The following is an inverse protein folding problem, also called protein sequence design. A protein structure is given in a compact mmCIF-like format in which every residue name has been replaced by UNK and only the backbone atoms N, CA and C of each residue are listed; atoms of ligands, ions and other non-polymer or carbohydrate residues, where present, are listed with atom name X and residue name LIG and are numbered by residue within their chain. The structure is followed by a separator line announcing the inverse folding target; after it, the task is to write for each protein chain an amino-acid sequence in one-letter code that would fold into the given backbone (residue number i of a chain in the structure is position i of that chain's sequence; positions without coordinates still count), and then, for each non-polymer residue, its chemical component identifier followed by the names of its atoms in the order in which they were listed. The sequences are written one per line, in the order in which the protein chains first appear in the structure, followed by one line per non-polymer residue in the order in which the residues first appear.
data_IF_084338949067
#
_entry.id   IF_084338949067
#
_cell.length_a   1.000
_cell.length_b   1.000
_cell.length_c   1.000
_cell.angle_alpha   90.00
_cell.angle_beta   90.00
_cell.angle_gamma   90.00
#
_symmetry.space_group_name_H-M   'P 1'
#
loop_
_entity.id
_entity.type
_entity.pdbx_description
1 polymer ?
#
# COMPACT_ATOMS: atom_id res chain seq x y z
N UNK A 1 9.90 -8.96 22.40
CA UNK A 1 11.19 -8.31 21.32
C UNK A 1 11.18 -9.19 19.91
N UNK A 2 12.20 -10.09 20.23
CA UNK A 2 12.91 -11.40 19.70
C UNK A 2 11.38 -11.69 18.54
N UNK A 3 10.71 -12.26 19.47
CA UNK A 3 9.74 -13.29 18.66
C UNK A 3 8.98 -12.43 17.83
N UNK A 4 9.06 -11.08 17.67
CA UNK A 4 8.07 -10.27 16.67
C UNK A 4 8.53 -9.72 15.54
N UNK A 5 10.49 -9.69 16.09
CA UNK A 5 11.34 -9.58 14.60
C UNK A 5 11.71 -10.77 13.77
N UNK A 6 11.03 -12.19 14.84
CA UNK A 6 11.43 -13.51 13.52
C UNK A 6 9.78 -13.28 12.90
N UNK A 7 8.57 -12.92 13.71
CA UNK A 7 7.34 -13.40 12.95
C UNK A 7 7.55 -12.02 11.94
N UNK A 8 8.00 -10.73 11.87
CA UNK A 8 8.06 -9.69 10.88
C UNK A 8 8.86 -10.62 9.38
N UNK A 9 10.13 -10.87 9.99
CA UNK A 9 11.10 -11.76 8.88
C UNK A 9 10.47 -13.50 8.22
N UNK A 10 9.84 -14.13 9.31
CA UNK A 10 8.97 -14.91 8.92
C UNK A 10 7.68 -14.56 7.90
N UNK A 11 7.21 -13.67 7.90
CA UNK A 11 5.81 -12.83 7.24
C UNK A 11 6.74 -12.62 5.96
N UNK A 12 8.11 -11.96 5.64
CA UNK A 12 8.48 -11.28 4.60
C UNK A 12 9.07 -12.92 4.16
N UNK A 13 9.25 -13.71 4.57
CA UNK A 13 9.88 -15.21 4.17
C UNK A 13 8.57 -15.68 3.36
N UNK A 14 7.36 -15.73 4.21
CA UNK A 14 6.11 -16.51 3.43
C UNK A 14 6.03 -15.61 2.69
N UNK A 15 5.96 -14.31 2.47
CA UNK A 15 5.69 -14.06 0.86
C UNK A 15 6.52 -14.07 -0.27
N UNK A 16 7.84 -14.05 0.21
CA UNK A 16 8.06 -14.29 -0.89
C UNK A 16 8.50 -15.97 -1.36
N UNK A 17 7.72 -16.57 -0.42
CA UNK A 17 7.63 -18.67 -0.48
C UNK A 17 6.11 -18.37 -1.27
N UNK A 18 5.15 -17.45 -1.16
CA UNK A 18 4.06 -17.22 -1.92
C UNK A 18 3.89 -17.24 -3.13
N UNK A 19 4.82 -16.35 -3.15
CA UNK A 19 5.57 -15.51 -4.75
C UNK A 19 6.24 -17.01 -5.12
N UNK A 20 7.35 -17.47 -5.05
CA UNK A 20 7.91 -18.31 -5.55
C UNK A 20 6.63 -19.56 -5.30
N UNK A 21 5.55 -19.75 -5.00
CA UNK A 21 4.65 -21.16 -5.12
C UNK A 21 3.73 -21.09 -6.43
N UNK A 22 3.90 -19.68 -6.76
CA UNK A 22 2.87 -18.94 -8.11
C UNK A 22 3.61 -18.40 -8.98
N UNK A 23 4.56 -19.48 -9.60
CA UNK A 23 5.51 -18.85 -10.83
C UNK A 23 5.18 -18.77 -11.74
N UNK A 24 3.78 -19.15 -12.37
CA UNK A 24 3.14 -19.24 -13.40
C UNK A 24 2.59 -18.27 -13.70
N UNK A 25 2.11 -17.38 -12.77
CA UNK A 25 2.28 -15.51 -13.21
C UNK A 25 3.32 -14.80 -13.44
N UNK A 26 4.52 -15.45 -13.59
CA UNK A 26 5.68 -14.71 -13.63
C UNK A 26 6.81 -14.80 -14.60
N UNK A 27 6.59 -16.20 -15.35
CA UNK A 27 7.92 -17.12 -15.83
C UNK A 27 7.00 -17.04 -17.46
N UNK A 28 7.94 -16.54 -18.60
CA UNK A 28 7.66 -16.60 -19.86
C UNK A 28 7.26 -17.99 -20.62
N UNK A 29 7.67 -19.41 -19.89
CA UNK A 29 7.29 -20.65 -20.14
C UNK A 29 6.95 -21.12 -18.53
N UNK A 30 5.74 -20.76 -17.89
CA UNK A 30 5.24 -21.89 -16.77
C UNK A 30 5.94 -22.81 -16.61
N UNK A 31 5.30 -23.75 -17.37
CA UNK A 31 5.36 -25.39 -17.17
C UNK A 31 6.74 -25.91 -17.70
N UNK A 32 7.76 -24.95 -17.77
CA UNK A 32 9.81 -25.29 -18.28
C UNK A 32 10.10 -24.21 -17.48
N UNK A 33 10.21 -23.25 -17.19
CA UNK A 33 11.26 -22.48 -16.42
C UNK A 33 11.05 -22.44 -15.13
N UNK A 34 12.34 -22.41 -14.49
CA UNK A 34 12.15 -22.56 -12.92
C UNK A 34 11.96 -24.13 -12.51
N UNK A 35 11.35 -25.33 -13.43
CA UNK A 35 11.17 -26.79 -12.95
C UNK A 35 12.47 -27.42 -12.48
N UNK A 36 13.79 -27.18 -13.51
CA UNK A 36 15.06 -27.93 -12.43
C UNK A 36 15.46 -27.54 -11.25
N UNK A 37 15.63 -28.65 -10.48
CA UNK A 37 16.69 -27.95 -9.24
C UNK A 37 17.87 -27.27 -9.75
N UNK A 38 17.98 -25.93 -9.84
CA UNK A 38 19.45 -25.43 -9.89
C UNK A 38 19.77 -24.71 -8.45
N UNK A 39 21.24 -23.90 -8.50
CA UNK A 39 21.05 -22.77 -7.18
C UNK A 39 20.67 -22.03 -7.05
N UNK A 40 19.96 -21.66 -8.21
CA UNK A 40 19.42 -20.03 -8.24
C UNK A 40 17.77 -20.89 -8.83
N UNK A 41 17.16 -20.88 -7.74
CA UNK A 41 15.82 -21.71 -8.27
C UNK A 41 15.15 -20.57 -7.94
N UNK A 42 13.30 -20.25 -8.53
CA UNK A 42 12.66 -18.93 -7.95
C UNK A 42 12.99 -18.32 -7.08
N UNK A 43 12.65 -19.08 -5.95
CA UNK A 43 13.06 -18.44 -4.97
C UNK A 43 14.28 -17.97 -4.26
N UNK A 44 14.95 -18.34 -4.62
CA UNK A 44 16.69 -17.87 -5.01
C UNK A 44 16.31 -16.48 -5.52
N UNK A 45 15.78 -16.91 -6.56
CA UNK A 45 16.31 -15.51 -7.72
C UNK A 45 15.47 -14.08 -7.34
N UNK A 46 14.09 -14.22 -6.53
CA UNK A 46 13.73 -13.28 -5.80
C UNK A 46 13.83 -12.84 -5.01
N UNK A 47 14.90 -13.68 -4.05
CA UNK A 47 15.10 -13.27 -2.73
C UNK A 47 16.47 -12.53 -3.16
N UNK A 48 17.66 -12.66 -4.37
CA UNK A 48 18.48 -11.98 -4.90
C UNK A 48 17.96 -10.43 -4.84
N UNK A 49 16.73 -10.76 -5.78
CA UNK A 49 16.28 -9.41 -6.54
C UNK A 49 15.84 -8.10 -5.61
N UNK A 50 15.12 -8.72 -3.84
CA UNK A 50 15.08 -7.76 -3.04
C UNK A 50 15.99 -7.27 -2.23
N UNK A 51 17.21 -7.93 -2.39
CA UNK A 51 18.85 -7.90 -1.71
C UNK A 51 18.92 -6.62 -2.34
N UNK A 52 18.67 -6.84 -3.67
CA UNK A 52 20.07 -5.72 -4.58
C UNK A 52 20.14 -4.37 -3.95
N UNK A 53 20.99 -4.04 -3.63
CA UNK A 53 21.34 -2.57 -2.98
C UNK A 53 21.96 -1.57 -3.79
N UNK A 54 22.30 -2.20 -5.38
CA UNK A 54 22.44 -1.33 -6.19
C UNK A 54 23.98 -1.13 -6.83
N UNK A 55 24.40 -2.50 -6.15
CA UNK A 55 26.02 -2.71 -6.62
C UNK A 55 26.42 -3.42 -7.68
N UNK A 56 27.57 -4.10 -8.32
CA UNK A 56 27.34 -4.31 -9.05
C UNK A 56 26.66 -6.37 -8.72
N UNK A 57 26.30 -6.60 -9.68
CA UNK A 57 25.81 -7.89 -9.56
C UNK A 57 26.67 -9.47 -9.08
N UNK A 58 28.09 -9.16 -9.47
CA UNK A 58 28.89 -10.15 -9.23
C UNK A 58 29.17 -9.76 -7.15
N UNK A 59 28.78 -8.74 -7.10
CA UNK A 59 29.40 -8.26 -5.47
C UNK A 59 27.76 -8.59 -4.97
N UNK A 60 26.46 -8.58 -5.47
CA UNK A 60 25.49 -8.78 -5.02
C UNK A 60 25.03 -10.33 -4.64
N UNK A 61 25.63 -11.12 -5.65
CA UNK A 61 25.95 -12.67 -5.57
C UNK A 61 26.86 -12.77 -4.49
N UNK A 62 27.81 -12.87 -4.21
CA UNK A 62 28.56 -12.71 -2.97
C UNK A 62 27.87 -12.77 -1.83
N UNK A 63 27.89 -11.48 -1.96
CA UNK A 63 26.94 -10.85 -0.35
C UNK A 63 25.43 -11.97 -0.17
N UNK A 64 24.75 -12.06 -1.26
CA UNK A 64 24.09 -13.26 -0.69
C UNK A 64 24.35 -14.24 -0.78
N UNK A 65 24.90 -14.79 -0.96
CA UNK A 65 25.49 -16.38 -0.75
C UNK A 65 26.73 -16.56 -0.24
N UNK A 66 27.20 -15.73 0.55
CA UNK A 66 27.74 -15.57 1.83
C UNK A 66 29.36 -16.17 1.19
N UNK A 67 30.18 -15.38 0.32
CA UNK A 67 31.02 -15.75 -0.15
C UNK A 67 31.37 -16.66 -0.10
N UNK A 68 30.43 -17.91 -0.83
CA UNK A 68 30.41 -19.64 -0.62
C UNK A 68 31.33 -19.67 -2.23
N UNK A 69 32.38 -21.07 -2.09
CA UNK A 69 33.12 -21.35 -3.39
C UNK A 69 32.20 -21.61 -4.50
N UNK A 70 30.89 -21.77 -3.84
CA UNK A 70 29.74 -21.79 -4.96
C UNK A 70 28.76 -21.07 -5.11
N UNK A 71 28.89 -20.10 -5.11
CA UNK A 71 28.10 -18.65 -5.45
C UNK A 71 27.95 -18.97 -7.37
N UNK A 72 26.92 -18.61 -7.59
CA UNK A 72 26.02 -18.96 -8.97
C UNK A 72 27.13 -17.23 -9.84
N UNK A 73 27.95 -17.70 -11.16
CA UNK A 73 28.15 -16.46 -12.17
C UNK A 73 26.80 -15.83 -11.89
N UNK A 74 27.46 -14.24 -12.57
CA UNK A 74 26.56 -13.35 -12.90
C UNK A 74 25.98 -13.66 -14.37
N UNK A 75 26.76 -14.72 -15.09
CA UNK A 75 25.74 -14.87 -16.35
C UNK A 75 24.57 -16.11 -16.07
N UNK A 76 24.93 -17.62 -15.32
CA UNK A 76 24.47 -17.79 -14.68
C UNK A 76 22.60 -17.35 -13.96
N UNK A 77 22.87 -16.25 -13.36
CA UNK A 77 21.79 -15.43 -13.22
C UNK A 77 21.15 -14.64 -13.84
N UNK A 78 22.14 -14.07 -15.20
CA UNK A 78 21.30 -13.40 -16.27
C UNK A 78 20.41 -14.37 -17.23
N UNK A 79 20.69 -15.19 -16.81
CA UNK A 79 19.78 -16.69 -17.59
C UNK A 79 19.00 -17.07 -17.22
N UNK A 80 18.71 -16.85 -15.51
CA UNK A 80 17.66 -16.99 -14.51
C UNK A 80 16.71 -15.99 -14.96
N UNK A 81 17.31 -14.85 -14.94
CA UNK A 81 16.22 -13.42 -15.08
C UNK A 81 15.39 -13.20 -16.49
N UNK A 82 16.35 -13.59 -17.87
CA UNK A 82 15.50 -13.89 -18.73
C UNK A 82 14.03 -15.02 -19.00
N UNK A 83 14.12 -15.73 -18.06
CA UNK A 83 13.03 -17.03 -18.15
C UNK A 83 11.52 -16.14 -17.15
N UNK A 84 12.00 -14.72 -17.00
CA UNK A 84 10.94 -13.81 -15.68
C UNK A 84 10.43 -13.18 -17.15
N UNK A 85 8.96 -13.15 -16.56
CA UNK A 85 8.13 -11.99 -18.17
C UNK A 85 8.83 -10.30 -17.51
N UNK A 86 8.94 -9.90 -18.35
CA UNK A 86 9.17 -8.37 -18.16
C UNK A 86 8.66 -7.79 -17.77
N UNK A 87 6.68 -7.88 -17.74
CA UNK A 87 5.82 -6.96 -17.49
C UNK A 87 5.88 -7.09 -15.54
N UNK A 88 6.31 -8.42 -15.60
CA UNK A 88 6.46 -8.50 -14.06
C UNK A 88 7.71 -7.72 -13.16
N UNK A 89 8.40 -7.74 -13.51
CA UNK A 89 9.03 -6.69 -12.42
C UNK A 89 9.65 -5.12 -13.45
N UNK A 90 9.68 -5.33 -14.32
CA UNK A 90 10.32 -3.83 -15.39
C UNK A 90 9.44 -3.29 -15.31
N UNK A 91 9.85 -1.86 -14.90
CA UNK A 91 9.99 -0.62 -15.31
C UNK A 91 10.87 0.38 -16.13
N UNK A 92 10.62 0.81 -17.15
CA UNK A 92 11.61 1.82 -17.62
C UNK A 92 12.09 3.08 -16.37
N UNK A 93 13.47 3.17 -15.74
CA UNK A 93 13.45 4.27 -15.13
C UNK A 93 13.77 5.65 -15.96
N UNK A 94 13.43 6.69 -15.26
CA UNK A 94 13.62 7.76 -15.55
C UNK A 94 14.81 8.48 -16.63
N UNK A 95 15.85 7.04 -16.88
CA UNK A 95 16.97 7.12 -18.19
C UNK A 95 16.65 6.10 -19.45
N UNK A 96 15.85 5.68 -19.12
CA UNK A 96 14.84 4.44 -19.79
C UNK A 96 15.53 3.55 -20.15
N UNK A 97 16.25 2.63 -19.06
CA UNK A 97 17.05 1.73 -18.85
C UNK A 97 15.46 0.39 -17.90
N UNK A 98 15.51 -0.37 -18.41
CA UNK A 98 14.72 -1.60 -17.56
C UNK A 98 15.15 -1.63 -16.56
N UNK A 99 14.67 -1.40 -15.31
CA UNK A 99 14.97 -1.65 -14.31
C UNK A 99 13.85 -2.92 -13.65
N UNK A 100 14.34 -3.69 -12.31
CA UNK A 100 13.46 -4.24 -11.94
C UNK A 100 13.05 -3.37 -10.72
N UNK A 101 11.61 -3.31 -11.03
CA UNK A 101 10.50 -2.66 -9.28
C UNK A 101 9.93 -3.57 -8.87
N UNK A 102 10.41 -3.63 -7.08
CA UNK A 102 9.50 -4.70 -6.52
C UNK A 102 8.78 -3.36 -5.54
N UNK A 103 7.64 -3.23 -5.02
CA UNK A 103 7.41 -2.27 -4.54
C UNK A 103 7.06 -2.66 -2.89
N UNK A 104 7.41 -2.23 -2.08
CA UNK A 104 7.22 -2.83 -0.60
C UNK A 104 6.45 -1.85 0.26
N UNK A 105 5.07 -2.02 0.46
CA UNK A 105 4.51 -1.88 1.56
C UNK A 105 4.96 -2.35 3.10
N UNK A 106 4.76 -1.71 4.22
CA UNK A 106 5.18 -1.77 5.42
C UNK A 106 4.61 -1.08 6.17
N UNK A 107 3.75 -1.36 7.33
CA UNK A 107 3.81 -0.61 8.60
C UNK A 107 4.82 -1.05 9.96
N UNK A 108 4.98 0.40 10.61
CA UNK A 108 5.80 0.74 11.01
C UNK A 108 5.29 0.94 12.47
N UNK A 109 5.69 0.60 13.50
CA UNK A 109 5.33 0.98 15.15
C UNK A 109 6.38 1.98 15.19
N UNK A 110 5.70 3.14 15.33
CA UNK A 110 7.19 4.56 16.01
C UNK A 110 7.22 4.52 16.90
N UNK A 111 6.27 3.91 18.06
CA UNK A 111 7.03 4.18 19.18
C UNK A 111 7.82 2.81 19.70
N UNK A 112 7.63 1.54 19.32
CA UNK A 112 8.76 0.70 19.69
C UNK A 112 9.58 0.47 18.18
N UNK A 113 9.66 0.95 17.40
CA UNK A 113 10.54 0.81 16.24
C UNK A 113 10.67 0.15 15.36
N UNK A 114 9.62 -0.79 15.15
CA UNK A 114 9.85 -2.26 14.99
C UNK A 114 8.73 -1.79 13.42
N UNK A 115 8.70 -2.82 12.31
CA UNK A 115 8.20 -2.97 11.54
C UNK A 115 6.58 -4.07 11.48
N UNK A 116 5.65 -3.87 11.87
CA UNK A 116 4.49 -4.42 12.28
C UNK A 116 3.75 -5.99 11.16
N UNK A 117 4.28 -5.10 9.93
CA UNK A 117 3.68 -6.03 8.75
C UNK A 117 4.45 -5.31 7.58
N UNK A 118 4.19 -6.38 6.98
CA UNK A 118 5.28 -6.09 5.18
C UNK A 118 4.14 -6.89 4.21
N UNK A 119 4.26 -6.12 2.89
CA UNK A 119 3.23 -6.55 1.68
C UNK A 119 4.31 -5.95 0.56
N UNK A 120 4.77 -7.11 -0.08
CA UNK A 120 5.42 -6.95 -1.45
C UNK A 120 4.35 -7.12 -2.33
N UNK A 121 4.48 -5.69 -3.46
CA UNK A 121 3.53 -5.63 -4.69
C UNK A 121 4.95 -6.09 -5.92
N UNK A 122 4.28 -6.74 -7.00
CA UNK A 122 5.13 -6.38 -8.44
C UNK A 122 4.98 -5.38 -8.94
N UNK A 123 5.46 -4.86 -9.97
CA UNK A 123 5.34 -3.40 -10.98
C UNK A 123 3.70 -4.05 -11.52
N UNK A 124 3.01 -5.25 -11.79
CA UNK A 124 1.65 -5.51 -12.36
C UNK A 124 0.39 -5.39 -11.15
N UNK A 125 1.13 -6.14 -9.92
CA UNK A 125 -0.18 -5.76 -9.03
C UNK A 125 0.30 -4.48 -8.34
N UNK A 126 1.11 -3.46 -8.82
CA UNK A 126 1.54 -2.56 -7.84
C UNK A 126 -0.38 -1.47 -7.80
N UNK A 127 -0.87 -1.41 -6.40
CA UNK A 127 -1.76 -1.09 -5.84
C UNK A 127 -1.50 -0.48 -4.68
N UNK A 128 -0.47 0.83 -3.72
CA UNK A 128 -1.05 0.53 -2.49
C UNK A 128 -2.36 0.62 -1.84
N UNK A 129 -3.05 1.20 -2.43
CA UNK A 129 -4.48 1.71 -1.85
C UNK A 129 -4.79 0.06 -1.19
N UNK A 130 -4.73 -0.81 -2.53
CA UNK A 130 -5.16 -2.39 -2.03
C UNK A 130 -4.38 -3.21 -0.78
N UNK A 131 -3.26 -2.42 -1.03
CA UNK A 131 -1.93 -3.26 0.10
C UNK A 131 -2.23 -2.70 1.17
N UNK A 132 -2.39 -1.40 1.79
CA UNK A 132 -2.94 -0.95 2.93
C UNK A 132 -4.19 -1.62 3.46
N UNK A 133 -5.87 -1.89 2.76
CA UNK A 133 -6.76 -2.48 2.98
C UNK A 133 -6.30 -3.87 3.40
N UNK A 134 -5.66 -4.45 3.02
CA UNK A 134 -5.14 -5.70 3.28
C UNK A 134 -4.61 -6.02 4.18
N UNK A 135 -3.64 -4.83 4.40
CA UNK A 135 -2.74 -4.81 5.69
C UNK A 135 -3.41 -4.96 7.01
N UNK A 136 -4.32 -3.60 6.96
CA UNK A 136 -5.53 -3.64 8.10
C UNK A 136 -6.37 -4.94 8.14
N UNK A 137 -7.29 -5.11 7.48
CA UNK A 137 -7.44 -6.15 7.34
C UNK A 137 -7.00 -7.50 7.97
N UNK A 138 -5.60 -8.07 7.46
CA UNK A 138 -5.61 -9.13 8.65
C UNK A 138 -4.35 -9.03 9.45
N UNK A 139 -4.16 -7.68 9.81
CA UNK A 139 -3.69 -7.50 11.05
C UNK A 139 -4.20 -7.81 12.15
N UNK A 140 -3.70 -8.44 13.39
CA UNK A 140 -4.09 -8.59 14.50
C UNK A 140 -3.85 -7.38 16.09
N UNK A 141 -3.40 -6.72 15.44
CA UNK A 141 -3.21 -5.43 16.42
C UNK A 141 -4.39 -5.22 16.95
N UNK A 142 -4.43 -4.36 18.00
CA UNK A 142 -5.54 -3.63 18.95
C UNK A 142 -5.35 -2.11 19.08
N UNK A 143 -6.09 -1.43 19.25
CA UNK A 143 -5.81 0.03 19.57
C UNK A 143 -4.26 0.44 18.62
N UNK A 144 -4.79 1.06 17.80
CA UNK A 144 -3.73 1.13 16.32
C UNK A 144 -4.59 2.76 15.96
N UNK A 145 -3.58 3.43 15.83
CA UNK A 145 -3.62 4.89 15.07
C UNK A 145 -2.81 4.72 13.81
N UNK A 146 -3.63 4.81 12.54
CA UNK A 146 -3.01 4.74 11.44
C UNK A 146 -2.56 5.47 10.99
N UNK A 147 -1.07 5.95 10.88
CA UNK A 147 -0.55 7.50 10.43
C UNK A 147 -0.33 7.53 8.88
N UNK A 148 -0.76 8.11 7.97
CA UNK A 148 -0.33 7.99 6.80
C UNK A 148 -0.23 9.38 6.07
N UNK A 149 0.25 9.58 4.52
CA UNK A 149 0.28 11.01 4.10
C UNK A 149 -0.75 11.40 2.93
N UNK A 150 -0.67 11.85 2.26
CA UNK A 150 -1.75 12.28 1.26
C UNK A 150 -1.18 11.08 0.26
N UNK A 151 -0.56 10.05 -0.16
CA UNK A 151 -0.84 9.15 -1.10
C UNK A 151 -1.46 8.03 -0.46
N UNK A 152 -2.27 7.91 0.77
CA UNK A 152 -3.21 7.23 1.16
C UNK A 152 -4.75 7.85 1.33
N UNK A 153 -4.88 9.32 0.63
CA UNK A 153 -6.11 9.70 0.52
C UNK A 153 -7.01 8.73 -0.52
N UNK A 154 -7.49 8.09 0.57
CA UNK A 154 -9.16 6.98 -0.24
C UNK A 154 -10.15 6.55 0.86
N UNK A 155 -11.45 6.73 0.16
CA UNK A 155 -12.59 7.08 1.26
C UNK A 155 -12.43 4.67 1.54
N UNK A 156 -12.15 3.84 0.63
CA UNK A 156 -11.97 2.46 1.13
C UNK A 156 -10.90 2.34 2.22
N UNK A 157 -9.57 2.86 2.52
CA UNK A 157 -9.26 2.71 3.15
C UNK A 157 -9.49 3.37 4.87
N UNK A 158 -10.31 4.47 4.50
CA UNK A 158 -11.33 5.12 5.91
C UNK A 158 -12.39 4.02 6.20
N UNK A 159 -12.57 3.51 5.86
CA UNK A 159 -13.63 2.25 5.75
C UNK A 159 -13.25 1.11 6.32
N UNK A 160 -11.98 0.72 5.70
CA UNK A 160 -11.80 -0.32 5.96
C UNK A 160 -11.12 -0.35 7.85
N UNK A 161 -10.28 1.09 7.90
CA UNK A 161 -9.51 1.50 9.08
C UNK A 161 -10.57 1.36 10.27
N UNK A 162 -12.15 2.03 10.02
CA UNK A 162 -13.10 2.31 10.62
C UNK A 162 -14.08 0.84 11.29
N UNK A 163 -14.62 -0.06 9.95
CA UNK A 163 -14.85 -1.27 10.15
C UNK A 163 -13.63 -2.11 10.97
N UNK A 164 -12.44 -2.02 10.99
CA UNK A 164 -11.74 -2.82 11.98
C UNK A 164 -11.60 -2.19 13.49
N UNK A 165 -12.33 -1.35 13.36
CA UNK A 165 -12.14 -0.43 15.26
C UNK A 165 -10.74 0.33 14.96
N UNK A 166 -10.22 0.58 14.17
CA UNK A 166 -8.89 1.23 13.99
C UNK A 166 -9.29 2.69 13.90
N UNK A 167 -8.15 3.55 14.88
CA UNK A 167 -8.29 4.77 14.59
C UNK A 167 -7.42 5.39 13.36
N UNK A 168 -7.34 6.76 12.90
CA UNK A 168 -6.22 6.95 11.85
C UNK A 168 -6.15 8.35 12.19
N UNK A 169 -4.99 8.67 11.53
CA UNK A 169 -4.96 10.25 10.91
C UNK A 169 -3.93 10.37 9.85
N UNK A 170 -5.03 11.09 8.86
CA UNK A 170 -4.76 10.70 7.19
C UNK A 170 -4.37 12.42 6.80
N UNK A 171 -3.33 12.54 6.52
CA UNK A 171 -3.29 14.28 5.32
C UNK A 171 -3.61 13.71 4.57
N UNK A 172 -4.16 14.54 4.03
CA UNK A 172 -4.76 15.21 2.49
C UNK A 172 -4.80 15.95 1.86
N UNK A 173 -4.84 16.28 0.69
CA UNK A 173 -5.00 17.30 -0.40
C UNK A 173 -5.68 18.75 0.16
N UNK A 174 -5.11 19.69 0.21
CA UNK A 174 -6.09 21.01 0.33
C UNK A 174 -7.09 20.71 -0.30
N UNK A 175 -8.32 22.41 0.05
CA UNK A 175 -9.74 22.44 -0.67
C UNK A 175 -9.57 22.73 -2.16
N UNK A 176 -7.90 23.77 -1.97
CA UNK A 176 -7.94 24.31 -3.70
C UNK A 176 -7.18 23.09 -4.43
N UNK A 177 -7.24 21.67 -3.69
CA UNK A 177 -6.17 20.66 -5.05
C UNK A 177 -7.24 19.78 -5.61
N UNK A 178 -7.08 18.74 -6.39
CA UNK A 178 -8.02 17.23 -6.66
C UNK A 178 -7.70 16.21 -6.08
N UNK A 179 -8.77 16.26 -4.77
CA UNK A 179 -8.57 15.43 -3.46
C UNK A 179 -10.15 15.51 -2.88
N UNK A 180 -9.98 14.77 -1.96
CA UNK A 180 -11.39 14.83 -1.05
C UNK A 180 -11.87 15.77 -0.62
N UNK A 181 -11.24 16.69 -0.22
CA UNK A 181 -11.53 17.91 0.00
C UNK A 181 -12.09 18.98 -0.62
N UNK A 182 -11.38 18.88 -1.74
CA UNK A 182 -12.65 19.72 -2.97
C UNK A 182 -13.71 19.42 -2.93
N UNK A 183 -14.43 18.07 -3.10
CA UNK A 183 -15.46 17.51 -3.17
C UNK A 183 -16.17 17.48 -2.45
N UNK A 184 -15.81 18.23 -0.74
CA UNK A 184 -16.79 18.28 0.52
C UNK A 184 -17.42 19.93 0.45
N UNK A 185 -18.77 19.39 1.24
CA UNK A 185 -18.88 21.15 1.73
C UNK A 185 -18.61 21.57 2.79
N UNK A 186 -17.05 22.66 2.66
CA UNK A 186 -16.25 22.99 3.43
C UNK A 186 -16.60 24.44 3.78
N UNK A 187 -16.56 24.53 5.12
CA UNK A 187 -16.80 26.47 5.43
C UNK A 187 -16.04 26.38 4.80
N UNK A 188 -16.06 27.87 4.00
CA UNK A 188 -15.34 29.19 3.61
C UNK A 188 -14.20 29.38 4.09
N UNK A 189 -13.89 29.21 5.88
CA UNK A 189 -12.57 29.64 6.66
C UNK A 189 -11.69 28.79 6.05
N UNK A 190 -10.62 29.45 6.40
CA UNK A 190 -9.05 28.64 6.56
C UNK A 190 -8.70 27.93 7.63
N UNK A 191 -9.24 27.95 8.83
CA UNK A 191 -9.30 26.89 9.64
C UNK A 191 -10.65 26.41 9.71
N UNK A 192 -10.77 25.10 9.64
CA UNK A 192 -11.93 24.40 10.80
C UNK A 192 -11.45 22.90 10.97
N UNK A 193 -12.61 22.76 12.10
CA UNK A 193 -12.63 21.51 12.88
C UNK A 193 -13.78 20.69 12.47
N UNK A 194 -14.61 19.66 12.06
CA UNK A 194 -15.85 19.85 11.88
C UNK A 194 -16.17 17.98 10.99
N UNK A 195 -17.08 17.56 11.63
CA UNK A 195 -17.57 16.44 11.42
C UNK A 195 -18.15 15.82 10.19
N UNK A 196 -17.77 15.31 9.61
CA UNK A 196 -18.65 15.00 8.14
C UNK A 196 -18.93 13.61 7.90
N UNK A 197 -20.21 13.22 7.61
CA UNK A 197 -21.33 12.27 7.25
C UNK A 197 -21.19 12.15 5.74
N UNK A 198 -20.81 11.11 5.34
CA UNK A 198 -20.99 10.95 3.31
C UNK A 198 -21.72 9.63 3.30
N UNK A 199 -22.34 10.06 2.63
CA UNK A 199 -23.17 8.65 2.32
C UNK A 199 -22.75 8.63 0.88
N UNK A 200 -22.57 7.40 0.30
CA UNK A 200 -22.24 6.58 -0.59
C UNK A 200 -23.30 5.89 -1.57
N UNK A 201 -23.32 5.85 -2.69
CA UNK A 201 -24.53 5.29 -3.57
C UNK A 201 -23.76 4.51 -5.16
N UNK A 202 -23.90 3.78 -5.50
CA UNK A 202 -23.97 3.09 -6.80
C UNK A 202 -24.45 3.58 -7.86
N UNK A 203 -25.92 4.42 -7.81
CA UNK A 203 -26.96 5.04 -8.16
C UNK A 203 -26.68 6.37 -8.52
N UNK A 204 -26.42 6.98 -9.99
CA UNK A 204 -26.56 8.15 -10.26
C UNK A 204 -27.55 8.97 -10.57
N UNK A 205 -28.82 9.32 -9.95
CA UNK A 205 -29.85 9.62 -10.36
C UNK A 205 -30.41 10.86 -9.71
N UNK A 206 -31.45 11.26 -10.27
CA UNK A 206 -31.77 12.66 -9.75
C UNK A 206 -31.72 13.01 -8.45
N UNK A 207 -32.52 11.64 -7.82
CA UNK A 207 -33.29 11.75 -6.48
C UNK A 207 -31.56 11.61 -5.45
N UNK A 208 -30.73 10.48 -5.39
CA UNK A 208 -29.76 10.51 -5.08
C UNK A 208 -28.85 11.72 -5.39
N UNK A 209 -28.86 12.71 -6.28
CA UNK A 209 -28.11 14.16 -6.08
C UNK A 209 -28.49 14.82 -5.16
N UNK A 210 -30.13 15.08 -5.22
CA UNK A 210 -30.91 15.89 -4.18
C UNK A 210 -30.41 15.25 -2.75
N UNK A 211 -30.68 14.26 -2.70
CA UNK A 211 -30.02 13.86 -1.55
C UNK A 211 -28.65 14.11 -0.97
N UNK A 212 -28.04 14.40 -1.16
CA UNK A 212 -26.26 15.08 -1.26
C UNK A 212 -25.90 13.59 -1.02
N UNK A 213 -26.11 12.62 -1.62
CA UNK A 213 -25.06 11.51 -2.10
C UNK A 213 -24.04 11.20 -2.56
N UNK A 214 -22.48 11.36 -2.40
CA UNK A 214 -21.56 10.62 -3.06
C UNK A 214 -22.07 9.51 -4.19
N UNK A 215 -21.93 9.92 -5.26
CA UNK A 215 -21.80 8.03 -6.47
C UNK A 215 -20.44 7.77 -6.54
N UNK A 216 -20.42 6.79 -6.66
CA UNK A 216 -19.06 6.17 -6.84
C UNK A 216 -19.55 5.51 -8.09
N UNK A 217 -18.48 5.47 -8.99
CA UNK A 217 -18.20 4.82 -10.33
C UNK A 217 -18.17 3.19 -10.02
N UNK A 218 -18.85 2.17 -11.06
CA UNK A 218 -18.50 1.27 -11.11
C UNK A 218 -16.99 0.62 -10.97
N UNK A 219 -15.83 1.19 -11.62
CA UNK A 219 -14.80 1.32 -11.88
C UNK A 219 -13.96 1.59 -10.39
N UNK A 220 -14.68 2.05 -9.62
CA UNK A 220 -14.00 2.61 -8.67
C UNK A 220 -14.30 1.40 -7.20
N UNK A 221 -12.67 0.79 -6.73
CA UNK A 221 -12.99 -0.71 -5.91
C UNK A 221 -13.71 0.33 -4.87
N UNK A 222 -14.56 -0.14 -4.17
CA UNK A 222 -14.82 -0.08 -2.91
C UNK A 222 -15.25 -0.94 -1.59
N UNK A 223 -14.70 -2.15 -0.70
CA UNK A 223 -15.41 -2.98 -0.71
C UNK A 223 -16.74 -3.22 0.28
N UNK A 224 -16.79 -2.45 1.21
CA UNK A 224 -18.28 -2.13 1.64
C UNK A 224 -19.24 -1.76 1.03
N UNK A 225 -19.24 -1.17 -0.73
CA UNK A 225 -20.81 -1.03 -1.71
C UNK A 225 -20.04 -1.98 -3.14
N UNK A 226 -20.98 -3.09 -2.81
CA UNK A 226 -20.49 -4.07 -4.34
C UNK A 226 -21.21 -2.87 -5.31
N UNK A 227 -20.54 -3.74 -6.49
CA UNK A 227 -21.04 -3.10 -7.87
C UNK A 227 -22.11 -3.47 -7.81
N UNK A 228 -22.89 -2.80 -8.21
CA UNK A 228 -24.48 -3.06 -8.71
C UNK A 228 -25.64 -3.32 -7.68
N UNK A 229 -24.75 -2.75 -6.44
CA UNK A 229 -25.66 -2.57 -4.87
C UNK A 229 -26.77 -1.43 -5.41
N UNK A 230 -27.66 -1.98 -4.52
CA UNK A 230 -28.92 -0.97 -4.46
C UNK A 230 -29.09 -0.30 -2.88
N UNK A 231 -27.90 -0.70 -2.22
CA UNK A 231 -27.71 -0.17 -0.87
C UNK A 231 -26.89 1.22 -0.83
N UNK A 232 -26.75 2.06 0.15
CA UNK A 232 -25.95 2.75 0.43
C UNK A 232 -24.99 2.40 1.72
N UNK A 233 -23.68 3.23 1.19
CA UNK A 233 -22.55 3.18 2.67
C UNK A 233 -22.59 4.75 3.14
N UNK A 234 -22.93 4.64 4.56
CA UNK A 234 -22.28 5.99 5.56
C UNK A 234 -21.23 6.27 5.88
N UNK A 235 -20.17 6.56 6.03
CA UNK A 235 -18.85 7.11 5.83
C UNK A 235 -18.59 8.40 7.03
N UNK A 236 -18.88 8.21 8.28
CA UNK A 236 -18.70 9.13 9.23
C UNK A 236 -16.54 9.05 9.59
N UNK A 237 -16.38 10.84 9.17
CA UNK A 237 -15.40 11.15 9.48
C UNK A 237 -14.83 12.71 10.40
N UNK A 238 -13.96 12.82 11.11
CA UNK A 238 -13.85 14.71 11.02
C UNK A 238 -12.42 14.68 10.28
N UNK A 239 -12.92 16.28 9.64
CA UNK A 239 -11.67 16.85 8.86
C UNK A 239 -11.43 17.95 9.44
N UNK A 240 -10.26 17.91 9.52
CA UNK A 240 -9.52 19.29 9.89
C UNK A 240 -8.41 20.14 8.90
N UNK A 241 -8.70 21.45 8.98
CA UNK A 241 -7.70 22.06 8.46
C UNK A 241 -6.85 22.69 9.42
N UNK A 242 -5.47 23.12 9.22
CA UNK A 242 -5.16 23.96 10.38
C UNK A 242 -3.86 24.45 9.57
N UNK A 243 -3.12 25.64 10.05
CA UNK A 243 -2.06 26.80 9.59
C UNK A 243 -0.84 25.55 9.61
N UNK A 244 0.06 25.54 9.22
CA UNK A 244 1.40 24.83 9.20
C UNK A 244 2.45 26.22 9.14
N UNK A 245 2.37 27.77 8.98
CA UNK A 245 3.01 28.65 8.39
C UNK A 245 2.70 29.90 8.01
N UNK A 246 2.70 31.05 7.50
CA UNK A 246 2.19 32.19 7.24
C UNK A 246 0.89 32.26 6.05
N UNK A 247 1.22 31.44 5.52
CA UNK A 247 -0.03 31.12 4.42
C UNK A 247 -0.22 30.10 3.64
N UNK A 248 0.27 28.38 4.55
CA UNK A 248 0.36 27.16 4.34
C UNK A 248 -0.88 26.36 5.12
N UNK A 249 -1.43 25.19 4.41
CA UNK A 249 -2.43 24.49 5.63
C UNK A 249 -2.43 23.34 5.56
N UNK A 250 -2.88 22.37 6.49
CA UNK A 250 -2.83 21.07 5.95
C UNK A 250 -3.80 20.38 6.06
N UNK A 251 -4.14 19.61 5.59
CA UNK A 251 -5.51 18.92 6.21
C UNK A 251 -5.22 17.37 6.65
N UNK A 252 -6.23 17.10 7.92
CA UNK A 252 -6.06 15.86 7.98
C UNK A 252 -8.11 15.44 7.89
N UNK A 253 -7.76 14.38 7.59
CA UNK A 253 -9.24 13.25 8.31
C UNK A 253 -8.46 12.29 9.04
N UNK A 254 -9.71 11.89 9.45
CA UNK A 254 -9.79 11.18 11.36
C UNK A 254 -10.39 11.01 11.75
N UNK A 255 -10.47 10.09 11.93
CA UNK A 255 -11.56 9.34 13.02
C UNK A 255 -11.13 9.56 15.06
N UNK A 256 -10.46 10.50 15.37
CA UNK A 256 -10.05 10.28 16.60
C UNK A 256 -10.37 10.86 16.90
N UNK A 257 -11.11 11.12 18.32
CA UNK A 257 -11.90 11.39 19.29
C UNK A 257 -11.82 13.68 19.64
N UNK A 258 -12.47 14.50 19.26
CA UNK A 258 -11.62 15.13 19.34
C UNK A 258 -11.47 16.28 20.94
N UNK A 259 -11.90 15.71 21.42
CA UNK A 259 -11.92 15.64 23.21
C UNK A 259 -10.36 15.43 23.74
N UNK A 260 -9.79 14.40 23.42
CA UNK A 260 -8.68 13.55 23.41
C UNK A 260 -7.57 14.28 22.50
N UNK A 261 -7.57 14.45 21.22
CA UNK A 261 -6.93 15.01 20.28
C UNK A 261 -7.28 16.07 19.85
N UNK A 262 -7.00 16.93 20.39
CA UNK A 262 -7.22 18.81 20.12
C UNK A 262 -6.44 19.28 19.61
N UNK A 263 -6.36 20.22 18.51
CA UNK A 263 -5.96 21.10 17.45
C UNK A 263 -5.30 22.18 18.38
N UNK A 264 -6.13 22.55 19.06
CA UNK A 264 -5.42 23.81 19.26
C UNK A 264 -4.80 23.71 21.47
N UNK A 265 -4.43 22.75 21.25
CA UNK A 265 -3.86 22.43 22.58
C UNK A 265 -2.26 22.54 22.77
#
# INVERSE_FOLDING_TARGET
MSNYINQVSDSLKNHISELANNPCSFLRNPNVDFSRKRKIDFKTFIGIMMNSGGATMSKELLDFFDFNKNTPSVSAFTQQRSKVLPETFWERNQYGSIVNKLHLNAFYDVLNRIYTDVLVQTAADYNEFRACATMIDRSKLENVILVADRGYENYNIFAHAIEKGWKFAIRVKDKNSNGIASGLNLPPNDEFDIDITQIFSRKNTKTTKNAGYKWMPVNQVFDYLPRKSDKTYELLFRIIRFPIGSNSYEIIITNLDRNIFDVKK
#
